data_IF_503727365045
#
_entry.id   IF_503727365045
#
_cell.length_a   1.000
_cell.length_b   1.000
_cell.length_c   1.000
_cell.angle_alpha   90.00
_cell.angle_beta   90.00
_cell.angle_gamma   90.00
#
_symmetry.space_group_name_H-M   'P 1'
#
loop_
_entity.id
_entity.type
_entity.pdbx_description
1 polymer ?
#
# COMPACT_ATOMS: atom_id res chain seq x y z
N UNK A 1 14.99 -13.08 -8.45
CA UNK A 1 13.11 -12.96 -8.40
C UNK A 1 13.20 -11.30 -8.77
N UNK A 2 13.62 -10.69 -8.09
CA UNK A 2 12.86 -9.15 -8.84
C UNK A 2 12.98 -8.90 -10.19
N UNK A 3 14.27 -9.34 -10.19
CA UNK A 3 13.92 -8.70 -12.29
C UNK A 3 12.69 -9.88 -13.22
N UNK A 4 12.62 -10.66 -12.68
CA UNK A 4 11.19 -11.73 -13.47
C UNK A 4 10.33 -11.11 -13.49
N UNK A 5 9.60 -10.33 -12.06
CA UNK A 5 8.81 -9.86 -11.38
C UNK A 5 8.76 -8.45 -12.05
N UNK A 6 9.52 -7.50 -12.65
CA UNK A 6 9.82 -6.54 -13.41
C UNK A 6 9.14 -7.13 -14.91
N UNK A 7 9.62 -8.14 -15.41
CA UNK A 7 9.27 -8.63 -16.81
C UNK A 7 8.37 -9.66 -17.05
N UNK A 8 7.33 -9.76 -16.13
CA UNK A 8 6.41 -10.68 -16.12
C UNK A 8 5.24 -9.66 -16.17
N UNK A 9 4.14 -9.90 -17.10
CA UNK A 9 3.03 -8.97 -17.30
C UNK A 9 1.56 -9.53 -16.56
N UNK A 10 1.86 -10.51 -16.57
CA UNK A 10 0.23 -11.59 -15.93
C UNK A 10 0.51 -11.07 -14.47
N UNK A 11 -0.47 -10.29 -13.65
CA UNK A 11 -0.55 -9.90 -12.59
C UNK A 11 -0.96 -11.22 -11.85
N UNK A 12 -0.89 -12.28 -12.41
CA UNK A 12 -1.50 -13.30 -10.88
C UNK A 12 0.04 -13.96 -11.12
N UNK A 13 1.01 -14.24 -11.80
CA UNK A 13 2.46 -14.39 -12.32
C UNK A 13 3.23 -13.48 -11.66
N UNK A 14 3.03 -12.37 -11.95
CA UNK A 14 3.81 -11.23 -11.15
C UNK A 14 3.49 -11.69 -9.35
N UNK A 15 2.26 -11.72 -9.43
CA UNK A 15 1.93 -12.08 -7.85
C UNK A 15 2.62 -12.90 -6.86
N UNK A 16 2.81 -13.97 -7.32
CA UNK A 16 3.47 -15.51 -6.85
C UNK A 16 5.08 -14.85 -6.60
N UNK A 17 5.74 -14.59 -7.51
CA UNK A 17 7.28 -13.73 -7.97
C UNK A 17 7.26 -12.96 -6.29
N UNK A 18 6.52 -12.19 -5.99
CA UNK A 18 6.32 -11.10 -4.99
C UNK A 18 6.30 -11.95 -3.68
N UNK A 19 5.01 -13.12 -3.44
CA UNK A 19 4.90 -14.03 -2.47
C UNK A 19 6.76 -14.45 -2.18
N UNK A 20 6.81 -15.59 -3.04
CA UNK A 20 8.65 -16.12 -3.30
C UNK A 20 9.61 -15.26 -2.66
N UNK A 21 9.86 -14.29 -2.98
CA UNK A 21 10.76 -13.20 -2.34
C UNK A 21 10.04 -12.59 -0.81
N UNK A 22 8.74 -12.63 -0.62
CA UNK A 22 8.85 -12.33 0.84
C UNK A 22 8.78 -13.74 1.52
N UNK A 23 8.84 -14.69 0.99
CA UNK A 23 9.07 -15.90 1.46
C UNK A 23 10.83 -15.85 1.90
N UNK A 24 11.36 -15.62 1.10
CA UNK A 24 12.92 -15.43 1.22
C UNK A 24 13.80 -14.33 2.08
N UNK A 25 12.78 -13.66 2.71
CA UNK A 25 12.91 -12.53 3.52
C UNK A 25 12.86 -13.07 4.80
N UNK A 26 12.01 -13.66 5.06
CA UNK A 26 11.01 -14.15 6.60
C UNK A 26 12.04 -15.46 6.48
N UNK A 27 12.60 -16.14 5.54
CA UNK A 27 13.09 -17.42 5.94
C UNK A 27 14.56 -17.06 6.86
N UNK A 28 15.41 -15.90 5.77
CA UNK A 28 16.74 -15.40 6.13
C UNK A 28 16.64 -14.42 7.26
N UNK A 29 15.25 -13.92 8.44
CA UNK A 29 15.20 -13.08 9.83
C UNK A 29 15.60 -11.99 8.72
N UNK A 30 15.25 -11.41 8.04
CA UNK A 30 15.95 -10.41 7.79
C UNK A 30 15.43 -8.90 7.93
N UNK A 31 14.17 -8.78 8.21
CA UNK A 31 13.23 -7.89 9.01
C UNK A 31 12.02 -8.96 9.64
N UNK A 32 11.82 -8.41 11.29
CA UNK A 32 11.01 -8.85 11.81
C UNK A 32 9.61 -7.94 11.99
N UNK A 33 8.50 -8.23 11.37
CA UNK A 33 7.74 -7.70 11.61
C UNK A 33 6.82 -7.39 12.70
N UNK A 34 6.84 -6.23 13.58
CA UNK A 34 6.31 -6.29 14.73
C UNK A 34 5.13 -5.83 14.71
N UNK A 35 4.16 -4.47 14.51
CA UNK A 35 3.52 -4.16 14.09
C UNK A 35 3.54 -2.94 12.92
N UNK A 36 1.82 -2.97 11.97
CA UNK A 36 1.80 -1.54 11.09
C UNK A 36 1.36 -0.75 12.03
N UNK A 37 1.70 0.12 12.53
CA UNK A 37 1.46 1.45 13.22
C UNK A 37 0.22 2.00 12.76
N UNK A 38 -1.09 1.62 13.55
CA UNK A 38 -2.43 2.73 13.18
C UNK A 38 -2.04 3.96 13.09
N UNK A 39 -2.00 4.88 12.23
CA UNK A 39 -2.69 6.13 12.22
C UNK A 39 -4.23 6.73 12.77
N UNK A 40 -3.77 7.91 13.19
CA UNK A 40 -5.03 8.57 13.28
C UNK A 40 -5.30 10.01 12.96
N UNK A 41 -6.54 10.13 12.36
CA UNK A 41 -6.96 11.36 11.54
C UNK A 41 -8.18 11.41 11.66
N UNK A 42 -8.58 12.66 11.33
CA UNK A 42 -9.45 13.51 11.75
C UNK A 42 -10.00 14.14 10.35
N UNK A 43 -11.13 14.42 10.37
CA UNK A 43 -11.96 14.68 9.02
C UNK A 43 -13.58 15.39 9.07
N UNK A 44 -13.73 16.23 8.46
CA UNK A 44 -14.95 17.08 8.71
C UNK A 44 -16.18 16.54 7.85
N UNK A 45 -16.99 15.98 8.43
CA UNK A 45 -18.35 15.48 7.83
C UNK A 45 -18.88 16.42 6.93
N UNK A 46 -18.50 17.52 6.17
CA UNK A 46 -19.01 18.01 5.18
C UNK A 46 -17.57 18.06 3.83
N UNK A 47 -16.77 17.25 4.81
CA UNK A 47 -15.56 16.89 3.04
C UNK A 47 -16.05 15.32 2.60
N UNK A 48 -15.61 15.44 1.29
CA UNK A 48 -15.85 13.81 0.37
C UNK A 48 -14.72 14.00 -0.15
N UNK A 49 -14.78 12.99 -1.24
CA UNK A 49 -13.77 12.38 -1.88
C UNK A 49 -12.22 12.40 -0.95
N UNK A 50 -12.28 12.21 0.26
CA UNK A 50 -11.22 11.93 0.83
C UNK A 50 -10.61 10.64 1.62
N UNK A 51 -10.60 9.44 0.20
CA UNK A 51 -10.16 8.01 0.47
C UNK A 51 -8.94 8.11 1.44
N UNK A 52 -8.63 7.39 2.39
CA UNK A 52 -7.10 7.09 2.77
C UNK A 52 -6.38 6.02 1.75
N UNK A 53 -5.48 6.60 1.83
CA UNK A 53 -4.28 6.03 1.01
C UNK A 53 -3.30 4.72 1.84
N UNK A 54 -3.17 3.73 1.63
CA UNK A 54 -2.50 2.64 3.11
C UNK A 54 -0.98 2.82 2.32
N UNK A 55 -0.12 3.71 1.40
CA UNK A 55 0.98 3.88 1.21
C UNK A 55 1.86 5.30 1.40
N UNK A 56 0.67 6.47 1.01
CA UNK A 56 0.78 7.56 0.99
C UNK A 56 0.70 8.16 1.75
N UNK A 57 0.50 10.31 2.03
CA UNK A 57 -0.02 10.70 3.05
C UNK A 57 -1.53 10.89 2.88
N UNK A 58 -2.31 11.27 4.37
CA UNK A 58 -4.18 11.48 3.92
C UNK A 58 -4.21 12.60 2.86
N UNK A 59 -3.13 13.78 2.07
CA UNK A 59 -3.40 14.46 1.51
C UNK A 59 -3.27 13.95 -0.54
N UNK A 60 -2.70 12.50 -0.75
CA UNK A 60 -2.20 11.92 -1.97
C UNK A 60 -3.76 12.73 -3.27
N UNK A 61 -4.75 12.72 -2.72
CA UNK A 61 -5.83 12.71 -3.99
C UNK A 61 -6.30 14.06 -3.40
N UNK A 62 -5.75 15.09 -3.08
CA UNK A 62 -6.17 16.58 -2.43
C UNK A 62 -7.35 17.54 -3.60
N UNK A 63 -6.37 16.70 -4.58
CA UNK A 63 -7.16 17.47 -6.03
C UNK A 63 -9.05 17.30 -5.66
N UNK A 64 -9.30 16.12 -5.30
CA UNK A 64 -10.44 15.55 -5.65
C UNK A 64 -11.19 16.13 -4.42
N UNK A 65 -10.95 16.44 -3.57
CA UNK A 65 -11.82 16.79 -2.24
C UNK A 65 -12.45 17.33 -2.70
N UNK A 66 -13.59 18.24 -2.14
CA UNK A 66 -15.15 18.77 -2.27
C UNK A 66 -15.72 18.72 -1.26
N UNK A 67 -16.50 20.28 -0.67
CA UNK A 67 -17.40 20.40 0.51
C UNK A 67 -18.66 19.60 -0.28
N UNK A 68 -19.49 19.11 0.53
CA UNK A 68 -20.70 18.88 0.47
C UNK A 68 -21.65 20.28 0.72
N UNK A 69 -22.81 20.26 -0.31
CA UNK A 69 -23.36 21.68 -0.30
C UNK A 69 -24.53 21.16 0.37
#
# INVERSE_FOLDING_TARGET
IWKAAEAEMDPVKRAALFVKMNDLVIQNVVVIPVVWRPRVAAISFRLRSSELCGWDSDFWNLHNWHREG
#
